data_IF_888343987541
#
_entry.id   IF_888343987541
#
_cell.length_a   1.000
_cell.length_b   1.000
_cell.length_c   1.000
_cell.angle_alpha   90.00
_cell.angle_beta   90.00
_cell.angle_gamma   90.00
#
_symmetry.space_group_name_H-M   'P 1'
#
loop_
_entity.id
_entity.type
_entity.pdbx_description
1 polymer ?
#
# COMPACT_ATOMS: atom_id res chain seq x y z
N UNK A 1 48.26 46.35 -18.48
CA UNK A 1 47.83 46.36 -16.94
C UNK A 1 47.63 45.09 -16.87
N UNK A 2 47.72 44.20 -16.49
CA UNK A 2 48.04 42.48 -16.24
C UNK A 2 47.20 42.35 -14.87
N UNK A 3 45.67 41.58 -15.26
CA UNK A 3 45.04 40.70 -14.13
C UNK A 3 45.16 39.39 -14.28
N UNK A 4 45.59 38.99 -13.47
CA UNK A 4 45.98 37.49 -13.25
C UNK A 4 44.80 36.43 -12.53
N UNK A 5 44.89 35.02 -13.15
CA UNK A 5 43.96 34.34 -12.06
C UNK A 5 44.45 33.78 -11.22
N UNK A 6 43.42 33.76 -10.42
CA UNK A 6 43.97 33.60 -9.01
C UNK A 6 42.49 32.32 -8.50
N UNK A 7 43.99 30.80 -8.72
CA UNK A 7 43.20 29.31 -8.53
C UNK A 7 43.11 29.52 -6.70
N UNK A 8 41.82 29.11 -5.96
CA UNK A 8 41.41 28.74 -4.70
C UNK A 8 41.10 27.47 -4.54
N UNK A 9 42.67 26.52 -4.53
CA UNK A 9 42.42 25.06 -3.47
C UNK A 9 42.48 25.35 -2.54
N UNK A 10 40.77 24.68 -1.94
CA UNK A 10 40.31 24.56 -0.48
C UNK A 10 40.82 22.89 -0.38
N UNK A 11 41.76 23.08 0.61
CA UNK A 11 42.66 22.16 1.23
C UNK A 11 41.41 21.43 2.33
N UNK A 12 40.98 20.56 1.83
CA UNK A 12 39.80 19.81 3.37
C UNK A 12 41.14 18.59 3.86
N UNK A 13 41.30 19.22 5.13
CA UNK A 13 42.32 18.07 6.40
C UNK A 13 41.39 17.03 6.97
N UNK A 14 42.18 15.79 6.67
CA UNK A 14 40.99 14.77 6.95
C UNK A 14 41.31 14.29 8.48
N UNK A 15 40.78 14.30 9.21
CA UNK A 15 40.95 13.53 10.29
C UNK A 15 40.82 11.90 10.24
N UNK A 16 41.74 10.95 10.63
CA UNK A 16 41.82 9.91 10.43
C UNK A 16 40.95 8.83 11.47
N UNK A 17 39.72 8.69 11.19
CA UNK A 17 38.99 7.80 12.17
C UNK A 17 38.65 6.45 11.59
N UNK A 18 39.53 5.54 12.45
CA UNK A 18 39.61 3.88 12.24
C UNK A 18 38.64 3.15 11.86
N UNK A 19 38.12 2.95 10.58
CA UNK A 19 36.64 1.68 10.28
C UNK A 19 37.82 0.33 10.16
N UNK A 20 37.57 -0.25 11.15
CA UNK A 20 37.33 -1.84 10.87
C UNK A 20 37.14 -2.20 9.46
N UNK A 21 38.04 -3.36 9.01
CA UNK A 21 38.21 -3.82 7.77
C UNK A 21 37.03 -4.65 8.14
N UNK A 22 35.86 -4.95 8.10
CA UNK A 22 35.23 -6.03 7.37
C UNK A 22 35.11 -6.31 6.12
N UNK A 23 35.46 -7.05 5.14
CA UNK A 23 35.59 -7.39 4.39
C UNK A 23 34.67 -8.71 4.31
N UNK A 24 33.51 -8.65 4.06
CA UNK A 24 32.26 -9.35 3.33
C UNK A 24 31.97 -9.20 1.73
N UNK A 25 33.00 -10.09 1.15
CA UNK A 25 32.85 -10.43 -0.54
C UNK A 25 30.95 -11.06 -0.20
N UNK A 26 30.33 -10.84 -1.40
CA UNK A 26 29.31 -11.46 -1.75
C UNK A 26 29.52 -12.65 -2.62
N UNK A 27 29.69 -14.04 -1.59
CA UNK A 27 29.43 -15.16 -1.90
C UNK A 27 28.34 -15.50 -3.05
N UNK A 28 28.68 -15.43 -4.87
CA UNK A 28 27.85 -15.86 -5.39
C UNK A 28 26.69 -17.19 -4.78
N UNK A 29 25.82 -16.49 -4.73
CA UNK A 29 24.87 -17.56 -3.95
C UNK A 29 24.72 -18.85 -5.10
N UNK A 30 24.18 -20.47 -5.20
CA UNK A 30 23.99 -21.19 -6.40
C UNK A 30 22.92 -21.06 -6.67
N UNK A 31 22.77 -21.45 -7.88
CA UNK A 31 21.91 -21.77 -8.97
C UNK A 31 20.55 -22.60 -8.40
N UNK A 32 20.71 -23.17 -7.00
CA UNK A 32 19.97 -24.30 -6.42
C UNK A 32 18.84 -23.03 -5.85
N UNK A 33 18.91 -21.59 -5.64
CA UNK A 33 18.12 -21.04 -4.96
C UNK A 33 17.15 -20.28 -5.70
N UNK A 34 17.32 -19.94 -6.91
CA UNK A 34 16.62 -19.51 -7.99
C UNK A 34 15.27 -20.16 -7.97
N UNK A 35 15.01 -21.58 -7.89
CA UNK A 35 14.45 -22.61 -8.33
C UNK A 35 13.25 -22.96 -7.30
N UNK A 36 14.15 -22.82 -5.56
CA UNK A 36 12.84 -22.40 -4.64
C UNK A 36 11.75 -21.43 -4.82
N UNK A 37 12.85 -20.23 -4.97
CA UNK A 37 11.66 -18.98 -5.24
C UNK A 37 10.66 -19.09 -6.59
N UNK A 38 11.33 -19.91 -7.97
CA UNK A 38 10.54 -20.02 -8.62
C UNK A 38 9.67 -21.18 -8.86
N UNK A 39 9.55 -21.85 -8.00
CA UNK A 39 8.50 -22.97 -7.67
C UNK A 39 7.64 -22.31 -6.39
N UNK A 40 7.81 -20.94 -5.72
CA UNK A 40 6.74 -20.43 -4.81
C UNK A 40 6.28 -19.51 -5.54
N UNK A 41 6.83 -19.01 -6.66
CA UNK A 41 6.12 -18.15 -7.53
C UNK A 41 4.91 -18.38 -8.62
N UNK A 42 4.62 -20.28 -8.83
CA UNK A 42 4.45 -21.19 -9.65
C UNK A 42 2.97 -21.53 -8.61
N UNK A 43 3.30 -21.71 -7.01
CA UNK A 43 2.13 -21.93 -6.15
C UNK A 43 1.17 -21.15 -5.58
N UNK A 44 1.85 -19.74 -5.77
CA UNK A 44 1.02 -18.34 -5.72
C UNK A 44 -0.16 -17.85 -6.52
N UNK A 45 -0.48 -18.38 -7.91
CA UNK A 45 -1.33 -17.89 -8.54
C UNK A 45 -2.76 -18.68 -9.05
N UNK A 46 -3.38 -18.06 -8.54
CA UNK A 46 -5.47 -18.00 -8.94
C UNK A 46 -5.25 -18.68 -9.95
N UNK A 47 -6.49 -19.78 -9.84
CA UNK A 47 -6.89 -20.66 -11.38
C UNK A 47 -7.70 -19.64 -12.17
N UNK A 48 -6.66 -19.52 -13.46
CA UNK A 48 -7.43 -18.69 -14.54
C UNK A 48 -8.13 -20.12 -15.24
N UNK A 49 -9.31 -19.67 -15.80
CA UNK A 49 -10.78 -20.46 -16.19
C UNK A 49 -10.50 -20.45 -17.74
N UNK A 50 -10.26 -21.69 -18.53
CA UNK A 50 -9.97 -22.29 -19.43
C UNK A 50 -11.38 -22.08 -20.84
N UNK A 51 -10.96 -20.40 -21.07
CA UNK A 51 -11.26 -20.56 -22.94
C UNK A 51 -10.16 -19.28 -23.11
N UNK A 52 -9.45 -19.53 -23.45
CA UNK A 52 -7.82 -18.73 -24.35
C UNK A 52 -6.85 -19.37 -24.12
N UNK A 53 -7.00 -20.61 -25.40
CA UNK A 53 -5.89 -21.73 -25.39
C UNK A 53 -4.75 -21.11 -26.71
N UNK A 54 -4.81 -20.19 -27.48
CA UNK A 54 -3.86 -19.48 -28.07
C UNK A 54 -2.85 -18.30 -27.91
N UNK A 55 -3.14 -17.95 -26.70
CA UNK A 55 -2.19 -17.20 -26.26
C UNK A 55 -0.57 -17.57 -25.41
N UNK A 56 -0.07 -18.20 -26.22
CA UNK A 56 1.48 -19.14 -26.22
C UNK A 56 1.94 -18.44 -25.24
N UNK A 57 2.17 -18.76 -23.73
CA UNK A 57 2.99 -19.09 -22.52
C UNK A 57 4.44 -18.54 -23.41
N UNK A 58 4.87 -17.22 -23.22
CA UNK A 58 5.47 -16.61 -23.17
C UNK A 58 6.61 -16.89 -22.40
N UNK A 59 7.07 -17.72 -21.64
CA UNK A 59 7.74 -17.49 -20.72
C UNK A 59 9.04 -16.24 -21.14
N UNK A 60 9.31 -15.06 -20.83
CA UNK A 60 10.18 -14.50 -20.61
C UNK A 60 11.40 -15.18 -21.02
N UNK A 61 12.68 -15.96 -21.44
CA UNK A 61 13.54 -16.37 -21.57
C UNK A 61 14.74 -15.25 -21.40
N UNK A 62 14.78 -14.97 -19.85
CA UNK A 62 15.07 -13.34 -18.90
C UNK A 62 16.64 -13.64 -19.19
N UNK A 63 17.55 -13.76 -19.76
CA UNK A 63 18.78 -13.88 -19.86
C UNK A 63 19.61 -13.36 -18.79
N UNK A 64 19.29 -11.96 -18.46
CA UNK A 64 19.97 -10.72 -17.53
C UNK A 64 18.83 -9.81 -16.83
N UNK A 65 19.57 -9.18 -16.00
CA UNK A 65 18.65 -7.96 -15.13
C UNK A 65 19.79 -7.35 -14.34
N UNK A 66 19.89 -6.22 -14.63
CA UNK A 66 20.46 -4.52 -13.86
C UNK A 66 19.48 -4.14 -13.60
N UNK A 67 20.04 -4.15 -12.12
CA UNK A 67 19.00 -2.83 -11.33
C UNK A 67 20.05 -1.15 -11.88
N UNK A 68 19.14 0.00 -12.24
CA UNK A 68 19.19 0.59 -12.28
C UNK A 68 19.52 1.93 -10.73
N UNK A 69 20.89 2.60 -10.26
CA UNK A 69 20.67 3.49 -9.21
C UNK A 69 20.01 4.49 -8.96
N UNK A 70 18.46 3.92 -8.41
CA UNK A 70 17.52 5.40 -8.80
C UNK A 70 16.28 4.43 -7.65
N UNK A 71 15.37 5.60 -6.75
CA UNK A 71 14.62 5.24 -5.89
C UNK A 71 13.26 5.11 -6.76
N UNK A 72 12.96 5.88 -7.76
CA UNK A 72 11.70 5.83 -8.30
C UNK A 72 11.93 6.51 -9.98
N UNK A 73 10.43 6.91 -10.66
CA UNK A 73 10.41 7.93 -11.99
C UNK A 73 9.66 8.26 -11.92
N UNK A 74 9.68 10.03 -12.67
CA UNK A 74 8.37 10.45 -12.72
C UNK A 74 7.77 10.70 -14.37
N UNK A 75 6.37 10.65 -14.84
CA UNK A 75 6.68 11.01 -15.99
C UNK A 75 6.44 12.45 -16.39
N UNK A 76 6.77 13.07 -17.56
CA UNK A 76 7.32 14.54 -17.61
C UNK A 76 6.61 15.29 -18.80
N UNK A 77 5.86 15.76 -19.11
CA UNK A 77 4.97 16.32 -20.61
C UNK A 77 6.08 17.90 -20.70
N UNK A 78 6.49 18.00 -21.88
CA UNK A 78 7.43 19.26 -22.27
C UNK A 78 6.61 20.26 -23.02
N UNK A 79 7.07 21.46 -23.41
CA UNK A 79 6.26 22.15 -23.88
C UNK A 79 5.72 21.75 -25.13
N UNK A 80 6.19 21.24 -25.72
CA UNK A 80 5.73 20.34 -27.31
C UNK A 80 4.34 19.29 -26.82
N UNK A 81 4.67 19.14 -26.03
CA UNK A 81 3.41 17.63 -25.40
C UNK A 81 4.04 16.22 -25.88
N UNK A 82 5.55 16.52 -25.31
CA UNK A 82 5.97 15.03 -25.56
C UNK A 82 6.41 14.47 -24.32
N UNK A 83 6.29 13.38 -24.49
CA UNK A 83 6.03 12.92 -22.83
C UNK A 83 7.40 11.54 -22.59
N UNK A 84 8.28 12.03 -21.49
CA UNK A 84 9.36 11.31 -21.34
C UNK A 84 9.32 10.72 -19.64
N UNK A 85 10.11 10.03 -19.30
CA UNK A 85 10.13 9.41 -18.31
C UNK A 85 11.08 9.46 -17.59
N UNK A 86 11.57 10.28 -16.19
CA UNK A 86 13.10 10.53 -15.96
C UNK A 86 12.77 9.69 -14.29
N UNK A 87 14.54 9.48 -14.06
CA UNK A 87 14.88 8.86 -12.68
C UNK A 87 14.60 10.77 -11.47
N UNK A 88 13.44 9.91 -10.85
CA UNK A 88 13.68 10.42 -9.67
C UNK A 88 14.59 11.57 -9.08
N UNK A 89 16.29 11.04 -9.46
CA UNK A 89 17.47 11.84 -9.11
C UNK A 89 18.16 12.63 -10.60
N UNK A 90 17.05 12.86 -11.60
CA UNK A 90 17.35 13.48 -12.60
C UNK A 90 18.30 12.66 -13.65
N UNK A 91 18.93 11.75 -13.49
CA UNK A 91 19.73 11.00 -13.92
C UNK A 91 20.12 10.17 -15.42
N UNK A 92 18.50 9.51 -15.16
CA UNK A 92 18.09 8.87 -16.50
C UNK A 92 17.04 9.06 -16.86
N UNK A 93 17.11 9.21 -18.20
CA UNK A 93 15.35 9.53 -18.71
C UNK A 93 15.49 8.34 -20.36
N UNK A 94 14.07 8.22 -20.49
CA UNK A 94 13.49 7.79 -21.43
C UNK A 94 12.51 8.01 -22.18
N UNK A 95 12.26 7.49 -23.29
CA UNK A 95 11.22 7.51 -24.37
C UNK A 95 10.16 6.83 -24.29
N UNK A 96 9.25 6.77 -24.97
CA UNK A 96 8.74 5.38 -24.87
C UNK A 96 7.29 5.46 -24.20
N UNK A 97 6.88 4.46 -23.83
CA UNK A 97 5.74 3.66 -23.62
C UNK A 97 6.09 2.91 -21.95
N UNK A 98 5.12 2.72 -21.21
CA UNK A 98 5.52 1.60 -19.80
C UNK A 98 4.21 1.14 -20.03
N UNK A 99 4.03 -0.41 -19.38
CA UNK A 99 2.86 -1.66 -19.11
C UNK A 99 2.98 -1.08 -17.67
N UNK A 100 1.81 -0.93 -17.05
CA UNK A 100 1.33 -1.61 -15.41
C UNK A 100 1.17 -2.77 -15.48
N UNK A 101 1.81 -3.52 -15.43
CA UNK A 101 1.81 -4.83 -15.22
C UNK A 101 0.39 -5.16 -14.18
N UNK A 102 -0.01 -4.41 -13.25
CA UNK A 102 -1.25 -4.94 -12.57
C UNK A 102 -2.70 -4.92 -13.49
N UNK A 103 -2.63 -3.86 -14.24
CA UNK A 103 -4.03 -3.24 -14.69
C UNK A 103 -3.55 -4.32 -16.11
N UNK A 104 -2.44 -4.10 -16.57
CA UNK A 104 -1.95 -4.70 -18.08
C UNK A 104 -2.15 -3.21 -18.89
N UNK A 105 -2.60 -1.96 -18.62
CA UNK A 105 -2.76 -0.85 -19.27
C UNK A 105 -1.28 -0.16 -19.67
N UNK A 106 -1.07 -0.30 -21.35
CA UNK A 106 0.00 0.78 -21.33
C UNK A 106 -0.03 2.08 -20.91
N UNK A 107 0.50 3.29 -20.58
CA UNK A 107 0.98 3.91 -20.10
C UNK A 107 1.52 4.96 -21.37
N UNK A 108 1.29 5.82 -21.91
CA UNK A 108 1.59 6.90 -22.90
C UNK A 108 1.49 7.95 -22.57
N UNK A 109 0.33 8.62 -22.31
CA UNK A 109 0.19 9.99 -21.81
C UNK A 109 -0.73 10.12 -19.89
N UNK A 110 -0.93 11.55 -20.23
CA UNK A 110 -0.94 11.60 -18.59
C UNK A 110 -2.53 11.47 -18.30
N UNK A 111 -3.35 11.16 -19.41
CA UNK A 111 -5.00 10.45 -18.92
C UNK A 111 -4.76 9.22 -19.03
N UNK A 112 -3.41 8.56 -19.23
CA UNK A 112 -3.59 7.25 -18.72
C UNK A 112 -2.48 7.13 -17.28
N UNK A 113 -2.17 7.76 -16.73
CA UNK A 113 -1.64 7.97 -15.75
C UNK A 113 -2.70 8.01 -14.32
N UNK A 114 -3.91 7.74 -14.41
CA UNK A 114 -5.29 7.93 -13.12
C UNK A 114 -4.78 6.35 -13.43
N UNK A 115 -3.89 5.80 -13.79
CA UNK A 115 -4.42 3.86 -13.44
C UNK A 115 -3.26 3.98 -12.61
N UNK A 116 -2.10 4.70 -12.31
CA UNK A 116 -0.69 4.71 -11.70
C UNK A 116 -1.58 4.70 -9.81
N UNK A 117 -2.53 5.41 -9.71
CA UNK A 117 -3.11 6.02 -8.30
C UNK A 117 -4.32 4.76 -8.17
N UNK A 118 -4.47 4.07 -9.15
CA UNK A 118 -5.56 2.65 -8.71
C UNK A 118 -5.14 1.97 -8.90
N UNK A 119 -5.57 0.55 -7.76
CA UNK A 119 -5.47 -0.68 -7.70
C UNK A 119 -6.56 -1.63 -8.23
N UNK A 120 -6.18 -2.80 -9.16
CA UNK A 120 -7.54 -3.25 -9.94
C UNK A 120 -8.13 -4.05 -8.67
N UNK A 121 -9.20 -3.86 -8.43
CA UNK A 121 -10.28 -3.90 -6.99
C UNK A 121 -10.75 -5.26 -8.12
N UNK A 122 -11.36 -5.17 -9.22
CA UNK A 122 -12.31 -6.42 -9.89
C UNK A 122 -10.84 -7.73 -9.50
N UNK A 123 -9.51 -7.46 -9.28
CA UNK A 123 -8.92 -9.02 -9.59
C UNK A 123 -8.76 -8.78 -7.63
N UNK A 124 -8.54 -8.07 -7.06
CA UNK A 124 -7.74 -7.96 -5.58
C UNK A 124 -9.09 -7.81 -4.82
N UNK A 125 -10.03 -7.32 -5.21
CA UNK A 125 -10.98 -7.17 -3.74
C UNK A 125 -11.59 -8.47 -2.76
N UNK A 126 -11.59 -9.86 -3.66
CA UNK A 126 -11.82 -11.18 -3.48
C UNK A 126 -10.86 -11.41 -2.23
N UNK A 127 -9.79 -11.73 -2.57
CA UNK A 127 -8.54 -11.79 -1.98
C UNK A 127 -8.65 -11.08 -0.47
N UNK A 128 -9.08 -9.94 -0.63
CA UNK A 128 -8.49 -8.83 0.18
C UNK A 128 -10.32 -8.74 1.41
N UNK A 129 -10.93 -9.07 0.90
CA UNK A 129 -12.49 -9.64 1.38
C UNK A 129 -11.94 -11.17 2.35
N UNK A 130 -11.22 -12.48 1.91
CA UNK A 130 -11.74 -13.31 2.23
C UNK A 130 -10.32 -13.73 3.05
N UNK A 131 -9.37 -13.01 3.04
CA UNK A 131 -8.04 -13.73 3.05
C UNK A 131 -7.50 -12.52 4.52
N UNK A 132 -7.80 -11.26 4.43
CA UNK A 132 -7.01 -10.31 5.35
C UNK A 132 -7.80 -10.04 6.71
N UNK A 133 -6.84 -9.95 7.57
CA UNK A 133 -7.69 -10.21 8.98
C UNK A 133 -7.83 -8.25 9.63
N UNK A 134 -8.92 -7.96 9.78
CA UNK A 134 -9.37 -7.07 10.55
C UNK A 134 -10.59 -7.33 11.03
N UNK A 135 -11.35 -5.61 11.17
CA UNK A 135 -12.61 -5.49 11.26
C UNK A 135 -13.55 -4.82 10.74
N UNK A 136 -15.52 -4.72 10.46
CA UNK A 136 -15.86 -3.90 9.93
C UNK A 136 -16.33 -2.94 10.50
N UNK A 137 -16.76 -1.59 9.41
CA UNK A 137 -17.71 -0.74 9.92
C UNK A 137 -18.63 -0.73 8.71
N UNK A 138 -20.18 -0.31 9.52
CA UNK A 138 -21.48 -0.45 7.98
C UNK A 138 -21.31 -1.79 7.81
N UNK A 139 -22.41 -1.50 6.68
CA UNK A 139 -23.20 -2.99 6.15
C UNK A 139 -23.39 -2.51 4.57
N UNK A 140 -22.81 -1.78 3.99
CA UNK A 140 -22.18 -1.43 2.65
C UNK A 140 -21.59 -2.64 1.83
N UNK A 141 -22.33 -2.84 0.40
CA UNK A 141 -21.52 -3.48 -0.50
C UNK A 141 -20.39 -3.20 -1.28
N UNK A 142 -19.96 -1.30 -1.17
CA UNK A 142 -19.11 -1.02 -1.60
C UNK A 142 -18.02 -1.06 -0.48
N UNK A 143 -17.29 -2.20 -0.39
CA UNK A 143 -15.86 -1.99 0.48
C UNK A 143 -14.56 -1.30 0.23
N UNK A 144 -14.61 -0.43 0.96
CA UNK A 144 -12.77 0.18 1.37
C UNK A 144 -12.24 -0.41 2.42
N UNK A 145 -10.80 -0.42 2.22
CA UNK A 145 -10.08 -1.17 2.78
C UNK A 145 -9.31 -0.28 3.77
N UNK A 146 -8.64 -0.51 4.87
CA UNK A 146 -8.21 0.46 5.68
C UNK A 146 -7.04 -0.16 6.41
N UNK A 147 -5.23 0.01 6.00
CA UNK A 147 -4.48 -0.54 6.93
C UNK A 147 -4.02 0.25 7.88
N UNK A 148 -4.10 -0.30 9.56
CA UNK A 148 -3.74 0.55 10.13
C UNK A 148 -2.85 -0.14 11.14
N UNK A 149 -2.61 0.63 12.26
CA UNK A 149 -1.88 0.10 13.18
C UNK A 149 -2.76 0.45 14.52
N UNK A 150 -3.06 -0.74 15.66
CA UNK A 150 -3.98 -0.09 17.07
C UNK A 150 -3.32 1.31 17.93
N UNK A 151 -1.77 1.58 17.76
CA UNK A 151 -1.22 2.42 18.59
C UNK A 151 -1.45 3.99 17.33
N UNK A 152 -1.43 3.73 16.49
CA UNK A 152 -1.68 5.00 15.56
C UNK A 152 -3.30 6.20 15.73
N UNK A 153 -2.57 6.97 16.16
CA UNK A 153 -3.82 8.58 16.35
C UNK A 153 -4.40 8.75 15.13
N UNK A 154 -3.48 8.88 13.67
CA UNK A 154 -4.35 9.41 12.89
C UNK A 154 -5.25 8.19 12.64
N UNK A 155 -5.33 6.68 12.85
CA UNK A 155 -5.85 5.64 12.19
C UNK A 155 -7.31 5.74 13.07
N UNK A 156 -7.05 5.66 14.31
CA UNK A 156 -8.11 6.36 15.83
C UNK A 156 -9.22 7.09 15.07
N UNK A 157 -8.86 8.80 14.85
CA UNK A 157 -9.08 9.46 13.92
C UNK A 157 -10.23 8.91 12.95
N UNK A 158 -9.91 8.30 11.88
CA UNK A 158 -10.56 7.38 11.14
C UNK A 158 -11.37 5.98 11.45
N UNK A 159 -11.01 5.64 12.51
CA UNK A 159 -12.44 4.34 13.20
C UNK A 159 -12.78 5.34 13.89
N UNK A 160 -12.95 6.16 14.41
CA UNK A 160 -14.15 7.45 14.92
C UNK A 160 -14.72 7.92 13.95
N UNK A 161 -14.65 8.45 13.21
CA UNK A 161 -15.40 8.68 12.06
C UNK A 161 -15.99 7.50 11.42
N UNK A 162 -15.87 6.48 10.92
CA UNK A 162 -16.23 5.52 10.07
C UNK A 162 -16.99 5.42 11.27
N UNK A 163 -17.31 4.99 12.38
CA UNK A 163 -18.34 4.33 13.70
C UNK A 163 -19.16 5.39 13.79
N UNK A 164 -19.32 6.78 13.46
CA UNK A 164 -20.48 7.85 13.65
C UNK A 164 -20.93 7.94 11.95
N UNK A 165 -20.17 7.94 10.94
CA UNK A 165 -20.78 8.26 9.81
C UNK A 165 -21.21 7.02 9.24
N UNK A 166 -20.39 5.76 9.36
CA UNK A 166 -21.20 4.96 8.30
C UNK A 166 -21.23 3.36 8.99
N UNK A 167 -21.35 3.44 10.75
CA UNK A 167 -22.13 2.13 11.32
C UNK A 167 -23.51 1.71 10.55
N UNK A 168 -24.24 2.52 10.32
CA UNK A 168 -25.28 1.95 9.57
C UNK A 168 -25.79 2.59 8.26
N UNK A 169 -24.47 2.71 7.36
CA UNK A 169 -24.79 2.96 6.25
C UNK A 169 -25.01 1.59 5.43
N UNK A 170 -25.45 1.43 4.85
CA UNK A 170 -26.26 0.62 3.74
C UNK A 170 -25.63 0.45 2.44
N UNK A 171 -24.94 1.61 1.93
CA UNK A 171 -23.93 1.60 0.48
C UNK A 171 -22.28 1.40 0.82
N UNK A 172 -21.93 1.74 2.03
CA UNK A 172 -21.07 1.78 2.00
C UNK A 172 -20.31 0.97 2.94
N UNK A 173 -19.14 0.15 3.17
CA UNK A 173 -18.28 -0.63 4.14
C UNK A 173 -17.29 -0.59 4.21
N UNK A 174 -16.54 -0.35 5.93
CA UNK A 174 -14.75 -0.53 5.82
C UNK A 174 -14.16 -1.26 6.08
N UNK A 175 -13.47 -1.95 5.89
CA UNK A 175 -12.52 -3.13 6.62
C UNK A 175 -11.47 -2.61 7.12
N UNK A 176 -10.97 -2.35 8.27
CA UNK A 176 -10.00 -2.44 9.09
C UNK A 176 -9.11 -3.22 9.28
N UNK A 177 -7.86 -3.40 8.07
CA UNK A 177 -6.96 -4.25 8.00
C UNK A 177 -5.93 -4.27 9.12
N UNK A 178 -5.49 -5.20 10.33
CA UNK A 178 -4.24 -4.86 11.10
C UNK A 178 -2.82 -4.85 10.49
N UNK A 179 -2.23 -3.52 10.63
CA UNK A 179 -0.64 -4.15 10.06
C UNK A 179 -0.22 -3.62 11.24
N UNK A 180 0.84 -3.76 11.95
CA UNK A 180 1.30 -4.06 13.21
C UNK A 180 2.52 -3.33 13.25
N UNK A 181 2.80 -1.97 12.86
CA UNK A 181 4.54 -1.50 12.24
C UNK A 181 4.62 -0.49 13.43
N UNK A 182 4.40 -0.16 14.10
CA UNK A 182 4.93 0.75 15.72
C UNK A 182 5.81 -0.20 16.80
N UNK A 183 5.70 -1.26 16.29
CA UNK A 183 6.89 -2.14 17.26
C UNK A 183 6.10 -3.23 17.93
N UNK A 184 6.73 -3.50 18.77
CA UNK A 184 6.25 -5.16 19.46
C UNK A 184 4.78 -5.21 20.15
N UNK A 185 4.83 -3.94 20.96
CA UNK A 185 3.74 -3.44 22.08
C UNK A 185 2.41 -3.33 20.70
N UNK A 186 2.51 -3.07 19.45
CA UNK A 186 1.83 -3.16 18.43
C UNK A 186 1.39 -4.34 17.78
N UNK A 187 1.90 -4.96 17.40
CA UNK A 187 2.25 -6.76 17.35
C UNK A 187 1.14 -7.48 18.57
N UNK A 188 1.58 -7.33 19.60
CA UNK A 188 1.01 -8.04 20.93
C UNK A 188 -0.15 -7.37 21.16
N UNK A 189 -0.70 -6.28 20.99
CA UNK A 189 -2.24 -5.32 20.84
C UNK A 189 -2.84 -5.46 19.87
N UNK A 190 -2.36 -6.06 18.63
CA UNK A 190 -3.31 -6.97 17.51
C UNK A 190 -3.39 -8.49 17.57
N UNK A 191 -2.62 -9.13 18.29
CA UNK A 191 -2.55 -10.34 18.45
C UNK A 191 -3.97 -10.59 19.54
N UNK A 192 -3.84 -9.74 20.40
CA UNK A 192 -5.09 -9.71 21.52
C UNK A 192 -6.28 -9.46 20.58
N UNK A 193 -6.22 -8.21 20.47
CA UNK A 193 -7.75 -7.43 19.96
C UNK A 193 -8.06 -8.69 18.69
N UNK A 194 -7.55 -9.80 17.91
CA UNK A 194 -7.56 -10.00 16.92
C UNK A 194 -8.57 -11.82 17.53
N UNK A 195 -8.27 -12.09 18.71
CA UNK A 195 -8.86 -12.51 19.96
C UNK A 195 -10.33 -11.71 20.59
N UNK A 196 -10.56 -10.50 20.09
CA UNK A 196 -11.86 -10.15 20.70
C UNK A 196 -13.11 -10.11 19.43
N UNK A 197 -14.58 -10.40 20.49
CA UNK A 197 -15.95 -10.32 19.17
C UNK A 197 -15.46 -8.81 18.36
N UNK A 198 -15.75 -9.12 16.78
CA UNK A 198 -15.54 -8.39 15.66
C UNK A 198 -15.89 -7.26 15.77
N UNK A 199 -17.14 -7.13 16.70
CA UNK A 199 -18.09 -6.05 16.96
C UNK A 199 -17.50 -5.03 18.16
N UNK A 200 -16.79 -5.15 18.71
CA UNK A 200 -16.17 -4.59 19.86
C UNK A 200 -14.67 -3.98 19.47
N UNK A 201 -14.04 -4.54 18.71
CA UNK A 201 -12.99 -4.35 18.48
C UNK A 201 -12.56 -2.94 18.02
N UNK A 202 -13.87 -2.50 17.14
CA UNK A 202 -13.56 -0.96 16.72
C UNK A 202 -13.69 0.40 18.16
N UNK A 203 -14.29 -0.43 18.82
CA UNK A 203 -14.47 0.61 20.19
C UNK A 203 -13.53 0.14 21.01
N UNK A 204 -12.77 -0.79 20.73
CA UNK A 204 -11.41 -1.21 22.17
C UNK A 204 -10.03 -0.67 21.21
N UNK A 205 -9.98 -0.60 20.27
CA UNK A 205 -9.03 0.42 19.49
C UNK A 205 -9.18 1.83 19.90
N UNK A 206 -10.59 2.20 19.88
CA UNK A 206 -10.38 3.74 20.18
C UNK A 206 -10.32 4.58 21.80
N UNK A 207 -10.33 2.78 22.33
CA UNK A 207 -10.41 3.36 24.06
C UNK A 207 -8.61 3.32 24.42
N UNK A 208 -7.71 2.60 23.45
CA UNK A 208 -6.24 2.45 23.14
C UNK A 208 -5.79 1.78 24.80
N UNK A 209 -6.47 0.93 24.87
CA UNK A 209 -6.25 -0.02 26.14
C UNK A 209 -5.83 -1.16 25.59
N UNK A 210 -4.91 -2.24 25.84
CA UNK A 210 -4.40 -2.98 25.22
C UNK A 210 -3.67 -4.13 26.42
N UNK A 211 -3.71 -3.80 27.51
CA UNK A 211 -2.71 -4.14 28.32
C UNK A 211 -3.60 -5.40 29.24
N UNK A 212 -4.55 -5.52 29.38
CA UNK A 212 -5.87 -6.64 29.55
C UNK A 212 -6.21 -7.96 28.62
N UNK A 213 -5.80 -7.16 27.49
CA UNK A 213 -6.30 -8.34 26.02
C UNK A 213 -4.82 -9.13 26.10
N UNK A 214 -5.67 -10.47 26.05
CA UNK A 214 -4.31 -11.72 25.98
C UNK A 214 -5.19 -12.59 25.01
N UNK A 215 -3.47 -12.64 24.33
CA UNK A 215 -3.71 -14.06 23.58
C UNK A 215 -4.16 -15.06 23.32
N UNK A 216 -4.94 -15.67 23.39
CA UNK A 216 -5.55 -17.19 23.52
C UNK A 216 -5.44 -18.28 22.91
N UNK A 217 -4.74 -19.15 23.04
CA UNK A 217 -4.12 -20.74 22.17
C UNK A 217 -5.20 -20.46 20.78
N UNK A 218 -6.10 -20.76 21.38
CA UNK A 218 -7.80 -20.67 20.67
C UNK A 218 -7.60 -20.01 19.30
N UNK A 219 -6.92 -18.25 19.31
CA UNK A 219 -6.91 -17.54 18.70
C UNK A 219 -5.42 -18.02 17.59
N UNK A 220 -4.96 -19.21 17.72
CA UNK A 220 -3.73 -19.52 16.64
C UNK A 220 -3.81 -19.94 15.54
N UNK A 221 -5.15 -20.06 14.96
CA UNK A 221 -6.03 -20.18 13.91
C UNK A 221 -5.75 -18.52 12.91
N UNK A 222 -4.83 -17.78 13.68
CA UNK A 222 -5.61 -16.03 13.18
C UNK A 222 -4.48 -15.61 12.59
N UNK A 223 -2.96 -16.10 13.05
CA UNK A 223 -1.80 -15.59 12.94
C UNK A 223 -1.61 -15.73 11.70
N UNK A 224 -2.33 -16.84 10.69
CA UNK A 224 -1.69 -16.44 9.35
C UNK A 224 -2.22 -15.00 8.61
N UNK A 225 -3.41 -14.99 8.68
CA UNK A 225 -3.89 -13.93 8.14
C UNK A 225 -3.40 -12.62 8.46
N UNK A 226 -3.20 -12.41 9.71
CA UNK A 226 -2.06 -11.10 9.84
C UNK A 226 -0.66 -11.52 8.83
N UNK A 227 -0.42 -12.27 9.10
CA UNK A 227 1.05 -12.81 8.12
C UNK A 227 0.44 -12.16 6.48
N UNK A 228 -0.43 -12.84 5.97
CA UNK A 228 -1.11 -12.39 4.90
C UNK A 228 -1.42 -10.64 4.31
N UNK A 229 -1.67 -10.30 5.83
CA UNK A 229 -1.69 -8.45 5.86
C UNK A 229 -0.21 -8.01 5.26
N UNK A 230 0.71 -8.62 6.33
CA UNK A 230 1.56 -7.85 6.10
C UNK A 230 2.42 -8.27 4.43
N UNK A 231 2.28 -9.54 3.99
CA UNK A 231 2.98 -10.08 3.03
C UNK A 231 1.68 -9.12 1.64
N UNK A 232 0.67 -8.64 2.02
CA UNK A 232 -0.12 -8.06 1.27
C UNK A 232 0.28 -6.48 1.32
N UNK A 233 0.89 -5.60 2.25
CA UNK A 233 1.21 -4.82 2.64
C UNK A 233 3.05 -4.21 1.87
N UNK A 234 3.55 -5.12 1.69
CA UNK A 234 5.03 -5.37 1.25
C UNK A 234 4.59 -5.39 -0.03
N UNK A 235 3.52 -6.53 -0.87
CA UNK A 235 3.07 -6.66 -2.36
C UNK A 235 3.03 -5.12 -2.89
N UNK A 236 1.83 -4.40 -2.29
CA UNK A 236 1.53 -3.24 -2.00
C UNK A 236 2.50 -2.13 -1.97
N UNK A 237 3.64 -2.43 -1.65
CA UNK A 237 4.77 -1.32 -1.11
C UNK A 237 4.09 -0.56 -0.15
N UNK A 238 3.25 -0.56 0.74
CA UNK A 238 2.60 0.42 1.66
C UNK A 238 3.63 0.35 3.23
N UNK A 239 4.35 1.82 3.50
CA UNK A 239 5.26 1.77 3.98
C UNK A 239 5.43 2.99 5.31
N UNK A 240 4.13 2.83 5.36
CA UNK A 240 3.23 3.22 6.81
C UNK A 240 1.30 3.39 6.58
N UNK A 241 1.49 3.87 8.09
CA UNK A 241 -0.34 3.79 8.30
C UNK A 241 -0.81 5.17 8.58
N UNK A 242 -1.87 5.28 8.39
CA UNK A 242 -3.11 4.71 8.15
C UNK A 242 -2.68 4.58 6.43
N UNK A 243 -3.44 3.25 5.43
CA UNK A 243 -2.91 3.72 4.27
C UNK A 243 -4.21 2.98 3.72
N UNK A 244 -5.02 3.92 2.88
CA UNK A 244 -6.33 3.73 2.56
C UNK A 244 -6.77 3.54 0.79
N UNK A 245 -7.62 2.55 1.07
CA UNK A 245 -7.60 1.81 -0.20
C UNK A 245 -9.57 1.83 -0.52
N UNK A 246 -9.74 2.85 -1.48
CA UNK A 246 -11.55 2.65 -2.01
C UNK A 246 -11.81 1.73 -2.74
N UNK A 247 -12.94 2.07 -2.60
CA UNK A 247 -13.87 0.59 -3.52
C UNK A 247 -13.16 0.49 -4.86
N UNK A 248 -13.07 1.89 -5.32
CA UNK A 248 -12.74 1.55 -6.99
C UNK A 248 -11.92 1.88 -6.92
N UNK A 249 -10.51 1.18 -6.32
CA UNK A 249 -9.23 1.15 -5.96
C UNK A 249 -7.87 2.25 -5.92
N UNK A 250 -8.70 3.85 -5.93
CA UNK A 250 -8.37 4.83 -5.60
C UNK A 250 -6.95 4.98 -3.91
N UNK A 251 -5.95 4.97 -3.98
CA UNK A 251 -5.06 4.62 -2.95
C UNK A 251 -5.08 5.84 -2.03
N UNK A 252 -4.50 6.16 -0.58
CA UNK A 252 -3.98 7.51 -0.23
C UNK A 252 -2.98 6.58 0.61
N UNK A 253 -1.91 6.87 0.82
CA UNK A 253 -0.75 6.47 2.05
C UNK A 253 -1.04 8.15 3.05
N UNK A 254 -1.76 8.18 4.25
CA UNK A 254 -1.69 8.75 5.22
C UNK A 254 -3.29 8.99 5.21
N UNK A 255 -3.74 9.92 6.49
CA UNK A 255 -5.11 10.07 6.78
C UNK A 255 -5.40 11.28 5.51
N UNK A 256 -6.21 11.46 4.75
CA UNK A 256 -7.10 12.74 4.49
C UNK A 256 -7.61 13.49 5.06
N UNK A 257 -7.80 14.61 4.71
CA UNK A 257 -8.43 16.29 5.30
C UNK A 257 -9.74 15.73 5.93
N UNK A 258 -10.36 15.25 4.45
CA UNK A 258 -11.94 15.16 4.79
C UNK A 258 -11.99 13.52 4.38
N UNK A 259 -12.37 12.72 5.64
CA UNK A 259 -12.22 10.65 5.09
C UNK A 259 -13.54 10.87 4.20
N UNK A 260 -14.93 11.41 4.88
CA UNK A 260 -16.30 11.08 4.34
C UNK A 260 -16.10 11.55 2.46
N UNK A 261 -15.60 12.68 2.21
CA UNK A 261 -15.57 13.28 1.13
C UNK A 261 -14.10 12.29 -0.09
N UNK A 262 -13.02 11.84 0.73
CA UNK A 262 -12.45 11.11 0.24
C UNK A 262 -13.00 9.69 -0.26
N UNK A 263 -14.21 8.97 0.55
CA UNK A 263 -14.85 7.62 0.36
C UNK A 263 -15.63 8.21 -0.85
N UNK A 264 -15.73 9.30 -1.32
CA UNK A 264 -16.94 9.75 -2.06
C UNK A 264 -18.30 9.38 -1.72
N UNK A 265 -18.54 9.38 -0.04
CA UNK A 265 -19.58 9.85 0.28
C UNK A 265 -20.52 11.06 0.08
N UNK A 266 -21.44 11.09 -0.59
CA UNK A 266 -22.16 12.14 -0.67
C UNK A 266 -22.83 12.52 0.60
N UNK A 267 -22.72 13.84 1.63
CA UNK A 267 -23.52 13.75 2.88
C UNK A 267 -24.65 13.99 2.64
N UNK A 268 -25.92 13.41 2.40
CA UNK A 268 -27.06 13.53 2.43
C UNK A 268 -27.47 15.19 2.74
N UNK A 269 -27.55 16.15 2.35
CA UNK A 269 -27.80 17.44 2.77
C UNK A 269 -29.17 17.54 3.28
N UNK A 270 -29.30 17.74 4.80
CA UNK A 270 -30.77 17.52 5.46
C UNK A 270 -31.92 17.56 4.61
N UNK A 271 -32.51 16.38 4.84
CA UNK A 271 -34.00 16.24 4.33
C UNK A 271 -35.04 16.68 5.25
N UNK A 272 -34.62 18.35 5.80
CA UNK A 272 -35.55 18.76 6.73
C UNK A 272 -35.88 20.12 6.04
N UNK A 273 -35.36 20.60 4.70
CA UNK A 273 -36.25 21.99 4.42
C UNK A 273 -37.55 21.84 3.48
N UNK A 274 -38.46 20.34 3.60
CA UNK A 274 -39.58 20.58 3.22
C UNK A 274 -40.75 20.08 3.79
N UNK A 275 -40.84 20.57 5.46
CA UNK A 275 -41.80 20.44 6.44
C UNK A 275 -42.56 21.52 6.71
N UNK A 276 -42.10 22.84 5.99
CA UNK A 276 -42.99 23.96 6.70
C UNK A 276 -43.59 24.77 5.78
N UNK A 277 -43.74 23.94 4.04
CA UNK A 277 -44.65 24.53 3.01
C UNK A 277 -45.78 24.27 3.26
N UNK A 278 -46.22 22.97 4.23
CA UNK A 278 -47.49 22.28 3.89
C UNK A 278 -47.84 22.74 5.66
N UNK A 279 -48.48 23.94 6.00
CA UNK A 279 -48.92 23.57 7.35
C UNK A 279 -49.76 25.46 7.19
#
# INVERSE_FOLDING_TARGET
MKKTLLMMAIGFSISSGVYAEGNVTPKSESVADLKSVQDSLEKAKPPVSKKDESEKNSRLDIKKIQQFPMSGMVMVENAQGEIMFLSDNGRFAFTGSIVDTWSGKKIENFDDAESLSKLPMEKLGKAFENELAGFEIGKGKQTSYVFFDPYCEHCHKLIKTAMSELSESKEYRIKFLFLPVLGQKSESATVGLFCENPKDMAQRVLEGRFEDLKAKPECKTRLDSMQKNLATAQILGIKGVPYLIRYDGKFLAGAPNDFMEWLGVKKEANKEANKEVNK
#
